data_IF_433960282599
#
_entry.id   IF_433960282599
#
_cell.length_a   1.000
_cell.length_b   1.000
_cell.length_c   1.000
_cell.angle_alpha   90.00
_cell.angle_beta   90.00
_cell.angle_gamma   90.00
#
_symmetry.space_group_name_H-M   'P 1'
#
loop_
_entity.id
_entity.type
_entity.pdbx_description
1 polymer ?
#
# COMPACT_ATOMS: atom_id res chain seq x y z
N UNK A 1 -17.47 36.65 24.97
CA UNK A 1 -16.79 35.74 26.17
C UNK A 1 -17.94 34.31 24.96
N UNK A 2 -19.01 33.75 25.43
CA UNK A 2 -19.41 32.62 25.29
C UNK A 2 -20.04 31.94 24.33
N UNK A 3 -19.48 33.11 23.04
CA UNK A 3 -19.99 32.88 21.34
C UNK A 3 -18.90 32.16 20.84
N UNK A 4 -17.62 32.51 21.79
CA UNK A 4 -16.46 32.59 20.90
C UNK A 4 -15.66 31.12 21.40
N UNK A 5 -16.11 30.83 22.72
CA UNK A 5 -15.82 29.70 23.38
C UNK A 5 -16.55 28.57 22.65
N UNK A 6 -17.80 28.79 21.98
CA UNK A 6 -18.69 27.81 21.74
C UNK A 6 -17.81 27.62 20.35
N UNK A 7 -17.21 28.38 19.71
CA UNK A 7 -17.04 28.42 18.07
C UNK A 7 -16.03 27.96 18.28
N UNK A 8 -15.06 27.94 19.29
CA UNK A 8 -13.51 27.54 19.34
C UNK A 8 -13.72 25.83 19.32
N UNK A 9 -14.59 25.45 20.19
CA UNK A 9 -14.56 24.06 20.89
C UNK A 9 -15.77 23.45 19.47
N UNK A 10 -16.19 24.42 18.62
CA UNK A 10 -16.83 23.74 17.61
C UNK A 10 -16.10 23.21 16.37
N UNK A 11 -14.65 24.06 16.06
CA UNK A 11 -14.33 24.16 15.25
C UNK A 11 -12.71 22.90 16.06
N UNK A 12 -12.85 22.90 17.11
CA UNK A 12 -12.04 21.60 17.47
C UNK A 12 -12.51 20.52 17.20
N UNK A 13 -13.61 20.44 17.44
CA UNK A 13 -14.60 18.74 16.93
C UNK A 13 -14.35 18.54 15.73
N UNK A 14 -14.47 19.84 14.75
CA UNK A 14 -14.37 19.28 13.34
C UNK A 14 -13.59 18.84 12.90
N UNK A 15 -12.23 19.80 13.41
CA UNK A 15 -10.99 18.97 13.34
C UNK A 15 -10.33 17.80 13.49
N UNK A 16 -11.25 17.39 14.53
CA UNK A 16 -10.98 15.37 15.27
C UNK A 16 -11.22 15.02 14.14
N UNK A 17 -12.36 15.67 13.85
CA UNK A 17 -13.62 13.98 12.88
C UNK A 17 -12.53 13.94 11.73
N UNK A 18 -11.77 15.12 11.23
CA UNK A 18 -11.03 14.91 9.89
C UNK A 18 -9.68 13.56 10.14
N UNK A 19 -8.90 13.30 10.86
CA UNK A 19 -7.83 13.22 11.27
C UNK A 19 -7.68 11.90 11.36
N UNK A 20 -9.19 10.99 11.50
CA UNK A 20 -8.70 9.31 11.61
C UNK A 20 -8.44 8.84 9.83
N UNK A 21 -8.55 9.68 8.66
CA UNK A 21 -8.37 9.16 7.52
C UNK A 21 -6.56 8.20 7.45
N UNK A 22 -5.90 9.35 7.82
CA UNK A 22 -4.38 8.80 7.78
C UNK A 22 -3.53 7.69 8.12
N UNK A 23 -4.48 7.32 9.29
CA UNK A 23 -3.80 6.09 9.82
C UNK A 23 -4.65 4.60 9.06
N UNK A 24 -3.65 4.74 7.81
CA UNK A 24 -4.11 3.40 7.62
C UNK A 24 -2.86 2.76 8.07
N UNK A 25 -3.06 1.47 8.58
CA UNK A 25 -2.06 0.44 8.77
C UNK A 25 -1.02 0.24 7.40
N UNK A 26 -0.01 0.23 7.53
CA UNK A 26 0.99 -0.26 6.23
C UNK A 26 0.30 -1.61 6.31
N UNK A 27 -0.93 -1.63 5.27
CA UNK A 27 -1.40 -2.75 4.61
C UNK A 27 -0.49 -3.67 3.97
N UNK A 28 -0.04 -4.86 4.66
CA UNK A 28 0.53 -5.38 3.68
C UNK A 28 -0.47 -6.03 1.97
N UNK A 29 0.09 -5.54 1.30
CA UNK A 29 -1.23 -5.06 0.22
C UNK A 29 -1.25 -6.80 -1.02
N UNK A 30 0.43 -7.10 -1.08
CA UNK A 30 0.40 -8.46 -1.20
C UNK A 30 0.97 -9.33 -0.42
N UNK A 31 0.75 -9.60 0.05
CA UNK A 31 1.18 -10.84 1.19
C UNK A 31 0.92 -11.98 0.00
N UNK A 32 3.22 -12.50 0.31
CA UNK A 32 3.45 -13.31 -0.02
C UNK A 32 2.65 -14.88 0.43
N UNK A 33 2.49 -15.63 -0.76
CA UNK A 33 1.86 -17.39 -0.30
C UNK A 33 2.96 -17.82 0.47
N UNK A 34 2.41 -19.11 1.64
CA UNK A 34 3.37 -19.11 2.38
C UNK A 34 3.76 -20.99 1.41
N UNK A 35 5.31 -20.99 1.41
CA UNK A 35 5.97 -22.30 0.44
C UNK A 35 5.25 -23.52 1.73
N UNK A 36 4.89 -24.89 0.86
CA UNK A 36 4.44 -26.08 1.64
C UNK A 36 6.40 -26.60 2.03
N UNK A 37 5.82 -27.69 3.19
CA UNK A 37 7.19 -28.34 3.63
C UNK A 37 7.59 -29.42 3.51
N UNK A 38 8.93 -29.70 3.20
CA UNK A 38 8.45 -31.03 2.31
C UNK A 38 10.33 -31.62 3.27
N UNK A 39 10.25 -30.51 4.45
CA UNK A 39 11.67 -30.83 5.31
C UNK A 39 10.86 -32.19 6.75
N UNK A 40 10.41 -33.48 6.09
CA UNK A 40 9.84 -34.25 6.47
C UNK A 40 10.44 -35.52 6.24
N UNK A 41 10.13 -36.93 6.87
CA UNK A 41 11.03 -38.07 6.55
C UNK A 41 10.31 -38.71 5.19
N UNK A 42 11.08 -39.66 4.64
CA UNK A 42 10.91 -40.47 2.92
C UNK A 42 9.31 -40.81 3.85
N UNK A 43 8.92 -41.41 4.62
CA UNK A 43 7.78 -42.07 5.20
C UNK A 43 6.67 -41.53 5.01
N UNK A 44 6.72 -40.49 5.78
CA UNK A 44 5.85 -39.30 6.15
C UNK A 44 5.44 -38.93 4.30
N UNK A 45 6.28 -38.28 3.45
CA UNK A 45 6.30 -37.03 2.67
C UNK A 45 5.28 -38.78 1.36
N UNK A 46 5.90 -39.90 1.36
CA UNK A 46 5.15 -40.95 0.68
C UNK A 46 3.76 -41.33 1.10
N UNK A 47 3.32 -41.52 2.41
CA UNK A 47 2.20 -41.74 2.93
C UNK A 47 1.40 -40.63 2.50
N UNK A 48 1.68 -39.07 3.08
CA UNK A 48 0.85 -38.34 2.40
C UNK A 48 1.37 -37.15 0.87
N UNK A 49 1.64 -38.21 0.17
CA UNK A 49 1.90 -37.56 -1.25
C UNK A 49 0.88 -36.86 -1.91
N UNK A 50 -0.67 -37.25 -1.44
CA UNK A 50 -1.73 -36.49 -2.45
C UNK A 50 -1.86 -35.50 -1.68
N UNK A 51 -1.78 -34.89 -0.33
CA UNK A 51 -2.04 -33.95 0.39
C UNK A 51 -1.58 -33.07 0.28
N UNK A 52 0.09 -33.34 0.24
CA UNK A 52 1.67 -32.47 0.16
C UNK A 52 1.19 -32.00 -1.38
N UNK A 53 1.02 -32.83 -2.37
CA UNK A 53 1.12 -32.15 -3.79
C UNK A 53 -0.47 -31.12 -3.73
N UNK A 54 -1.45 -31.94 -3.28
CA UNK A 54 -2.81 -30.60 -3.04
C UNK A 54 -1.89 -29.59 -2.33
N UNK A 55 -1.20 -29.47 -1.38
CA UNK A 55 -0.51 -28.09 -0.98
C UNK A 55 0.28 -27.23 -1.65
N UNK A 56 0.85 -28.46 -2.63
CA UNK A 56 1.62 -27.36 -3.56
C UNK A 56 0.86 -26.76 -4.70
N UNK A 57 -0.06 -27.68 -5.06
CA UNK A 57 -1.35 -26.90 -5.97
C UNK A 57 -1.50 -25.68 -5.88
N UNK A 58 -2.42 -25.47 -4.30
CA UNK A 58 -2.65 -24.33 -3.59
C UNK A 58 -1.78 -23.50 -3.33
N UNK A 59 -0.54 -23.43 -3.45
CA UNK A 59 0.78 -22.87 -2.86
C UNK A 59 0.72 -21.72 -4.74
N UNK A 60 0.87 -22.81 -5.78
CA UNK A 60 1.06 -22.07 -7.08
C UNK A 60 -0.35 -21.52 -7.93
N UNK A 61 -1.66 -21.53 -7.20
CA UNK A 61 -2.94 -20.23 -7.29
C UNK A 61 -2.48 -19.04 -6.72
N UNK A 62 -1.93 -19.50 -4.97
CA UNK A 62 -1.90 -18.26 -4.65
C UNK A 62 -0.82 -17.91 -4.92
N UNK A 63 0.58 -18.38 -5.47
CA UNK A 63 1.48 -17.70 -6.21
C UNK A 63 1.06 -16.90 -7.19
N UNK A 64 0.25 -17.48 -8.38
CA UNK A 64 -0.46 -16.73 -9.36
C UNK A 64 -1.13 -15.11 -9.12
N UNK A 65 -2.16 -15.10 -8.12
CA UNK A 65 -2.56 -14.03 -7.46
C UNK A 65 -1.83 -12.63 -6.81
N UNK A 66 -0.87 -12.84 -5.83
CA UNK A 66 0.42 -12.60 -5.61
C UNK A 66 0.71 -11.93 -6.44
N UNK A 67 1.43 -12.27 -7.52
CA UNK A 67 1.92 -11.83 -8.55
C UNK A 67 1.31 -10.52 -9.42
N UNK A 68 -0.26 -11.13 -9.46
CA UNK A 68 -1.23 -10.37 -10.31
C UNK A 68 -1.25 -8.49 -9.36
N UNK A 69 -1.60 -9.09 -7.81
CA UNK A 69 -1.31 -8.39 -7.01
C UNK A 69 -0.21 -7.38 -7.50
N UNK A 70 1.28 -7.95 -7.23
CA UNK A 70 2.46 -7.08 -7.27
C UNK A 70 2.32 -6.38 -8.85
N UNK A 71 1.89 -7.11 -9.55
CA UNK A 71 1.93 -6.06 -11.33
C UNK A 71 0.47 -5.09 -11.21
N UNK A 72 -0.08 -4.92 -10.85
CA UNK A 72 -1.65 -3.86 -9.90
C UNK A 72 0.00 -2.99 -9.49
N UNK A 73 0.12 -3.02 -8.53
CA UNK A 73 0.73 -2.03 -7.28
C UNK A 73 2.01 -1.62 -8.25
N UNK A 74 2.25 -2.10 -9.18
CA UNK A 74 3.53 -1.63 -10.32
C UNK A 74 3.09 -0.46 -11.15
N UNK A 75 2.30 -1.14 -11.59
CA UNK A 75 1.13 -0.34 -12.78
C UNK A 75 0.79 1.23 -12.47
N UNK A 76 -0.02 1.40 -10.87
CA UNK A 76 -0.30 2.52 -10.13
C UNK A 76 1.10 3.17 -9.46
N UNK A 77 2.30 2.43 -9.09
CA UNK A 77 3.51 3.62 -8.82
C UNK A 77 3.94 3.85 -10.18
N UNK A 78 3.86 3.53 -11.06
CA UNK A 78 4.46 4.43 -12.42
C UNK A 78 3.10 5.18 -13.07
N UNK A 79 1.83 4.94 -13.01
CA UNK A 79 1.14 6.01 -12.91
C UNK A 79 1.35 7.53 -11.80
N UNK A 80 1.50 6.80 -10.91
CA UNK A 80 2.07 7.88 -10.06
C UNK A 80 3.29 8.75 -10.32
N UNK A 81 4.10 7.61 -10.79
CA UNK A 81 5.66 8.38 -11.00
C UNK A 81 5.53 9.57 -11.95
N UNK A 82 4.54 8.76 -13.11
CA UNK A 82 4.17 10.25 -14.32
C UNK A 82 3.86 11.10 -14.45
N UNK A 83 2.52 11.34 -12.84
CA UNK A 83 1.88 12.35 -12.85
C UNK A 83 3.14 13.32 -11.90
N UNK A 84 3.53 12.96 -11.04
CA UNK A 84 4.51 13.68 -10.49
C UNK A 84 5.61 14.09 -11.34
N UNK A 85 5.95 13.38 -12.09
CA UNK A 85 6.91 13.61 -13.12
C UNK A 85 6.31 15.10 -14.33
N UNK A 86 5.30 15.19 -14.86
CA UNK A 86 4.14 16.06 -14.87
C UNK A 86 4.35 17.48 -14.40
N UNK A 87 4.01 17.24 -13.43
CA UNK A 87 4.15 18.44 -12.28
C UNK A 87 5.44 18.97 -11.67
N UNK A 88 6.35 18.16 -12.01
CA UNK A 88 7.60 18.53 -11.50
C UNK A 88 7.85 19.51 -13.11
N UNK A 89 7.69 18.78 -14.00
CA UNK A 89 8.09 19.58 -15.58
C UNK A 89 7.33 20.96 -15.14
N UNK A 90 6.46 21.17 -15.13
CA UNK A 90 5.29 22.28 -15.05
C UNK A 90 5.60 22.91 -13.98
N UNK A 91 6.00 22.17 -12.92
CA UNK A 91 7.19 23.75 -12.24
C UNK A 91 8.27 24.16 -12.65
N UNK A 92 9.13 23.23 -12.83
CA UNK A 92 10.50 24.02 -13.56
C UNK A 92 10.32 24.83 -14.52
N UNK A 93 9.08 25.09 -15.10
CA UNK A 93 8.66 26.12 -16.24
C UNK A 93 7.98 27.20 -15.46
N UNK A 94 8.08 27.57 -14.12
CA UNK A 94 7.75 28.60 -13.68
C UNK A 94 8.65 29.58 -13.74
N UNK A 95 8.88 30.80 -13.78
CA UNK A 95 9.98 31.56 -13.74
C UNK A 95 10.34 31.95 -11.67
N UNK A 96 11.15 32.01 -12.10
CA UNK A 96 11.57 32.14 -10.56
C UNK A 96 11.18 33.78 -10.43
N UNK A 97 10.50 33.92 -9.10
CA UNK A 97 10.13 35.41 -8.34
C UNK A 97 11.35 36.41 -8.49
N UNK A 98 11.08 37.72 -8.85
CA UNK A 98 12.33 38.54 -8.91
C UNK A 98 12.28 39.13 -7.59
N UNK A 99 12.80 38.72 -7.29
CA UNK A 99 13.49 38.55 -5.18
C UNK A 99 14.24 40.66 -5.77
N UNK A 100 13.27 41.43 -5.52
CA UNK A 100 13.53 43.05 -5.48
C UNK A 100 14.57 42.87 -4.03
N UNK A 101 15.94 42.66 -4.53
CA UNK A 101 16.92 42.76 -3.25
C UNK A 101 16.82 44.51 -3.25
N UNK A 102 17.21 44.64 -1.68
CA UNK A 102 17.23 45.97 -1.61
C UNK A 102 18.68 47.13 -2.26
#
# INVERSE_FOLDING_TARGET
MRRRARLLAAICVVVSVSCTAFAQPEVIRCPAPEVPITALPEAVLSEYRAEIAAEFEAYFADLSDHIACLDTERSRALSEAHVATEAYSTFLNIPPAQKDLP
#
